data_IF_178851531422
#
_entry.id   IF_178851531422
#
_cell.length_a   1.000
_cell.length_b   1.000
_cell.length_c   1.000
_cell.angle_alpha   90.00
_cell.angle_beta   90.00
_cell.angle_gamma   90.00
#
_symmetry.space_group_name_H-M   'P 1'
#
loop_
_entity.id
_entity.type
_entity.pdbx_description
1 polymer ?
#
# COMPACT_ATOMS: atom_id res chain seq x y z
N UNK A 1 1.53 59.75 14.56
CA UNK A 1 1.56 59.86 16.36
C UNK A 1 1.37 58.36 16.52
N UNK A 2 2.87 58.04 16.42
CA UNK A 2 4.01 57.70 17.58
C UNK A 2 3.67 56.68 18.64
N UNK A 3 4.27 55.97 19.32
CA UNK A 3 5.29 55.19 19.05
C UNK A 3 5.80 54.30 20.45
N UNK A 4 6.75 53.56 20.23
CA UNK A 4 6.91 52.40 21.61
C UNK A 4 7.12 51.19 21.69
N UNK A 5 7.78 49.91 21.86
CA UNK A 5 9.55 49.93 22.07
C UNK A 5 9.75 49.95 23.01
N UNK A 6 10.37 48.41 23.92
CA UNK A 6 11.02 47.53 23.49
C UNK A 6 11.35 46.78 24.92
N UNK A 7 11.45 45.39 24.75
CA UNK A 7 12.20 44.63 26.24
C UNK A 7 13.04 43.90 25.69
N UNK A 8 14.45 43.61 26.31
CA UNK A 8 15.65 43.10 25.79
C UNK A 8 15.38 41.93 26.93
N UNK A 9 16.40 40.70 26.25
CA UNK A 9 16.99 40.18 27.34
C UNK A 9 18.19 40.12 28.21
N UNK A 10 18.11 39.41 29.81
CA UNK A 10 19.56 37.86 29.08
C UNK A 10 18.98 36.98 29.76
N UNK A 11 19.91 36.26 29.79
CA UNK A 11 20.05 34.49 29.94
C UNK A 11 20.07 34.50 31.85
N UNK A 12 19.78 32.73 32.10
CA UNK A 12 20.94 32.36 32.91
C UNK A 12 20.65 30.82 33.81
N UNK A 13 21.27 29.67 33.25
CA UNK A 13 21.64 28.71 34.14
C UNK A 13 20.51 27.38 34.40
N UNK A 14 21.39 26.42 34.30
CA UNK A 14 21.18 24.82 34.53
C UNK A 14 21.49 24.56 36.10
N UNK A 15 20.18 24.27 37.04
CA UNK A 15 20.98 23.04 38.18
C UNK A 15 19.65 22.71 38.96
N UNK A 16 19.52 21.34 38.63
CA UNK A 16 19.87 19.62 39.34
C UNK A 16 19.27 19.80 40.84
N UNK A 17 18.79 18.99 40.45
CA UNK A 17 17.90 18.08 41.74
C UNK A 17 18.00 16.43 42.01
N UNK A 18 18.81 16.15 42.47
CA UNK A 18 19.43 14.72 43.20
C UNK A 18 18.14 14.10 44.22
N UNK A 19 18.27 12.84 44.51
CA UNK A 19 19.17 12.64 45.79
C UNK A 19 19.72 11.50 46.02
N UNK A 20 20.80 11.14 46.47
CA UNK A 20 21.60 11.07 47.74
C UNK A 20 21.34 9.77 48.71
N UNK A 21 21.82 9.05 48.75
CA UNK A 21 22.40 7.87 49.67
C UNK A 21 23.99 7.45 49.76
N UNK A 22 24.51 7.83 50.94
CA UNK A 22 26.24 7.64 51.09
C UNK A 22 26.10 6.71 52.47
N UNK A 23 27.30 5.96 51.88
CA UNK A 23 27.86 4.83 52.72
C UNK A 23 29.05 4.90 52.64
N UNK A 24 30.02 5.46 53.70
CA UNK A 24 31.34 4.94 53.77
C UNK A 24 31.32 4.82 55.59
N UNK A 25 32.18 3.85 56.15
CA UNK A 25 33.00 4.05 56.78
C UNK A 25 34.14 3.29 56.94
N UNK A 26 35.73 3.61 57.52
CA UNK A 26 36.79 2.79 57.61
C UNK A 26 36.68 2.18 58.77
N UNK A 27 37.70 1.07 59.02
CA UNK A 27 38.68 1.27 60.75
C UNK A 27 39.09 -0.35 60.06
N UNK A 28 40.70 -0.18 60.78
CA UNK A 28 41.40 -1.22 61.19
C UNK A 28 41.50 -2.55 61.93
N UNK A 29 41.47 -3.91 61.68
CA UNK A 29 42.84 -4.46 62.87
C UNK A 29 43.29 -6.01 62.55
N UNK A 30 44.50 -5.73 62.39
CA UNK A 30 45.68 -7.07 62.39
C UNK A 30 45.34 -8.04 63.55
N UNK A 31 45.62 -9.19 63.36
CA UNK A 31 45.73 -10.42 64.12
C UNK A 31 45.58 -11.83 63.81
N UNK A 32 46.52 -12.28 63.14
CA UNK A 32 46.99 -14.28 63.65
C UNK A 32 46.38 -15.19 63.13
N UNK A 33 47.33 -15.77 62.03
CA UNK A 33 47.75 -17.41 62.09
C UNK A 33 46.87 -17.98 61.50
N UNK A 34 47.48 -19.27 60.57
CA UNK A 34 47.12 -20.49 60.74
C UNK A 34 45.62 -21.07 59.69
N UNK A 35 45.58 -21.46 58.42
CA UNK A 35 46.87 -22.90 58.50
C UNK A 35 46.54 -23.35 56.72
N UNK A 36 47.75 -23.43 56.02
CA UNK A 36 47.29 -24.62 54.98
C UNK A 36 46.35 -24.67 54.38
N UNK A 37 45.65 -24.54 53.16
CA UNK A 37 44.34 -25.07 52.75
C UNK A 37 44.29 -24.48 51.48
N UNK A 38 45.51 -23.84 50.55
CA UNK A 38 45.96 -22.92 49.70
C UNK A 38 46.49 -23.99 48.67
N UNK A 39 45.52 -24.80 47.52
CA UNK A 39 46.34 -25.40 46.18
C UNK A 39 44.86 -25.88 45.50
N UNK A 40 43.52 -25.99 46.12
CA UNK A 40 42.61 -26.54 44.96
C UNK A 40 41.40 -25.86 45.21
N UNK A 41 41.39 -24.66 45.78
CA UNK A 41 39.76 -23.73 45.40
C UNK A 41 40.13 -22.28 44.30
N UNK A 42 41.50 -22.07 43.62
CA UNK A 42 42.27 -21.15 42.74
C UNK A 42 42.37 -22.15 41.58
N UNK A 43 41.56 -23.03 41.39
CA UNK A 43 41.27 -23.45 39.84
C UNK A 43 39.92 -23.18 39.50
N UNK A 44 39.17 -23.13 40.52
CA UNK A 44 37.35 -23.25 40.03
C UNK A 44 36.59 -21.46 40.12
N UNK A 45 38.10 -20.95 40.34
CA UNK A 45 37.33 -19.41 40.09
C UNK A 45 38.24 -18.83 38.91
N UNK A 46 38.43 -19.57 37.86
CA UNK A 46 38.78 -18.95 36.59
C UNK A 46 38.28 -19.35 35.81
N UNK A 47 37.19 -19.53 35.67
CA UNK A 47 35.94 -20.05 34.43
C UNK A 47 34.64 -19.29 35.22
N UNK A 48 34.38 -18.56 34.38
CA UNK A 48 33.22 -17.74 35.15
C UNK A 48 32.78 -16.04 34.36
N UNK A 49 33.93 -15.61 34.43
CA UNK A 49 33.50 -14.11 33.76
C UNK A 49 33.67 -14.13 32.55
N UNK A 50 32.67 -14.93 31.51
CA UNK A 50 31.98 -14.82 30.04
C UNK A 50 31.45 -13.58 30.34
N UNK A 51 32.21 -12.16 30.08
CA UNK A 51 31.44 -10.85 29.59
C UNK A 51 30.34 -11.72 28.26
N UNK A 52 29.33 -11.16 29.36
CA UNK A 52 28.19 -11.10 29.05
C UNK A 52 27.95 -10.46 27.69
N UNK A 53 28.55 -10.53 26.14
CA UNK A 53 28.35 -9.60 25.83
C UNK A 53 26.81 -9.37 25.15
N UNK A 54 25.84 -8.29 25.35
CA UNK A 54 24.56 -8.07 25.10
C UNK A 54 24.63 -8.63 23.92
N UNK A 55 24.33 -9.70 23.06
CA UNK A 55 23.56 -9.60 22.05
C UNK A 55 23.12 -9.03 21.23
N UNK A 56 22.87 -8.28 21.05
CA UNK A 56 21.72 -7.30 20.24
C UNK A 56 20.85 -8.40 19.77
N UNK A 57 19.66 -9.10 20.23
CA UNK A 57 18.72 -9.41 19.74
C UNK A 57 18.69 -8.93 18.13
N UNK A 58 18.92 -9.97 17.21
CA UNK A 58 18.90 -9.28 15.81
C UNK A 58 17.75 -8.69 15.52
N UNK A 59 17.98 -7.42 15.09
CA UNK A 59 16.15 -6.50 14.53
C UNK A 59 15.43 -7.65 13.98
N UNK A 60 14.13 -7.17 14.39
CA UNK A 60 12.95 -7.51 13.71
C UNK A 60 12.63 -7.27 12.23
N UNK A 61 12.14 -7.96 11.30
CA UNK A 61 11.80 -7.77 9.99
C UNK A 61 11.48 -6.64 9.43
N UNK A 62 10.15 -5.84 10.17
CA UNK A 62 10.16 -4.39 10.51
C UNK A 62 11.21 -3.36 10.65
N UNK A 63 12.00 -3.54 11.59
CA UNK A 63 12.93 -2.65 11.84
C UNK A 63 14.01 -2.24 11.08
N UNK A 64 14.17 -3.64 10.66
CA UNK A 64 15.35 -3.96 9.34
C UNK A 64 14.83 -3.40 8.12
N UNK A 65 12.94 -2.91 7.54
CA UNK A 65 12.48 -2.96 6.59
C UNK A 65 12.97 -0.59 6.95
N UNK A 66 12.58 -0.39 8.37
CA UNK A 66 12.56 1.01 8.26
C UNK A 66 13.73 1.74 8.59
N UNK A 67 14.80 0.98 9.21
CA UNK A 67 16.19 1.24 9.20
C UNK A 67 16.75 1.75 7.55
N UNK A 68 16.25 0.39 6.36
CA UNK A 68 16.45 0.73 5.20
C UNK A 68 15.97 1.94 4.82
N UNK A 69 14.58 2.42 4.96
CA UNK A 69 13.75 3.18 4.39
C UNK A 69 14.73 4.66 4.81
N UNK A 70 14.76 4.65 6.42
CA UNK A 70 15.86 5.62 6.56
C UNK A 70 16.67 6.30 6.10
N UNK A 71 17.85 5.19 5.61
CA UNK A 71 18.88 5.06 4.57
C UNK A 71 18.79 5.35 3.73
N UNK A 72 17.36 4.99 2.52
CA UNK A 72 17.25 5.10 1.12
C UNK A 72 16.59 7.13 1.50
N UNK A 73 15.94 7.21 2.62
CA UNK A 73 15.50 8.49 2.83
C UNK A 73 17.14 9.95 2.77
N UNK A 74 17.77 9.20 3.78
CA UNK A 74 18.97 10.32 3.60
C UNK A 74 20.31 10.40 2.05
N UNK A 75 19.96 9.29 1.76
CA UNK A 75 20.56 8.99 0.38
C UNK A 75 19.97 9.74 -0.57
N UNK A 76 18.48 9.57 -0.93
CA UNK A 76 17.44 10.68 -1.66
C UNK A 76 17.59 11.92 -1.38
N UNK A 77 17.59 12.10 0.14
CA UNK A 77 18.04 13.96 0.44
C UNK A 77 19.32 14.40 0.06
N UNK A 78 20.34 14.01 0.13
CA UNK A 78 21.40 14.00 -0.32
C UNK A 78 21.89 14.27 -1.82
N UNK A 79 21.31 13.00 -2.78
CA UNK A 79 21.57 13.22 -3.98
C UNK A 79 20.43 14.46 -4.63
N UNK A 80 19.18 14.43 -3.66
CA UNK A 80 18.29 15.22 -4.28
C UNK A 80 19.16 16.87 -4.18
N UNK A 81 19.56 17.16 -2.97
CA UNK A 81 20.33 18.79 -2.67
C UNK A 81 21.23 18.75 -3.71
N UNK A 82 21.88 17.85 -4.05
CA UNK A 82 23.15 18.25 -4.97
C UNK A 82 22.97 18.00 -6.38
N UNK A 83 22.02 17.46 -6.55
CA UNK A 83 21.02 17.57 -8.53
C UNK A 83 20.53 19.03 -8.37
N UNK A 84 20.08 19.66 -7.25
CA UNK A 84 19.03 20.73 -7.21
C UNK A 84 20.11 21.81 -6.85
N UNK A 85 21.17 22.01 -6.54
CA UNK A 85 22.06 23.06 -6.84
C UNK A 85 22.96 23.26 -7.88
N UNK A 86 23.43 21.77 -8.16
CA UNK A 86 23.59 21.85 -10.07
C UNK A 86 23.08 22.30 -10.62
N UNK A 87 21.56 22.24 -11.03
CA UNK A 87 20.56 22.06 -11.38
C UNK A 87 20.59 24.10 -11.45
N UNK A 88 19.90 24.38 -10.41
CA UNK A 88 19.91 26.24 -9.87
C UNK A 88 21.47 26.86 -10.66
N UNK A 89 22.74 25.93 -10.37
CA UNK A 89 24.11 26.86 -11.31
C UNK A 89 24.01 26.66 -13.08
N UNK A 90 23.85 25.60 -13.12
CA UNK A 90 23.55 25.50 -14.67
C UNK A 90 22.56 25.64 -15.55
N UNK A 91 21.57 25.77 -14.99
CA UNK A 91 20.56 26.17 -15.82
C UNK A 91 20.21 27.41 -16.55
N UNK A 92 19.78 27.09 -17.97
CA UNK A 92 19.61 28.93 -18.08
C UNK A 92 18.59 29.51 -17.85
N UNK A 93 19.08 30.68 -17.83
CA UNK A 93 17.47 31.97 -17.13
C UNK A 93 16.19 31.24 -17.47
N UNK A 94 15.84 30.70 -18.91
CA UNK A 94 14.55 30.48 -19.06
C UNK A 94 14.12 29.20 -18.22
N UNK A 95 15.04 28.48 -17.69
CA UNK A 95 14.68 27.32 -16.75
C UNK A 95 14.47 27.91 -14.70
N UNK A 96 14.83 29.02 -14.64
CA UNK A 96 14.85 29.03 -13.39
C UNK A 96 13.66 30.62 -13.26
N UNK A 97 13.30 30.59 -14.05
CA UNK A 97 11.42 30.97 -14.06
C UNK A 97 10.56 30.07 -13.50
N UNK A 98 9.62 30.76 -11.85
CA UNK A 98 9.10 29.92 -10.96
C UNK A 98 8.55 28.75 -11.42
N UNK A 99 7.64 28.25 -12.60
CA UNK A 99 7.06 27.59 -12.53
C UNK A 99 7.79 26.65 -13.16
N UNK A 100 8.85 26.51 -14.00
CA UNK A 100 9.90 25.94 -14.67
C UNK A 100 10.60 25.19 -13.67
N UNK A 101 11.12 26.18 -13.04
CA UNK A 101 12.17 25.97 -11.57
C UNK A 101 11.22 25.08 -10.83
N UNK A 102 10.05 24.92 -10.45
CA UNK A 102 9.27 23.90 -9.51
C UNK A 102 9.02 22.61 -10.21
N UNK A 103 9.07 22.55 -11.67
CA UNK A 103 8.47 21.58 -12.29
C UNK A 103 9.91 20.72 -12.46
N UNK A 104 11.08 21.25 -12.18
CA UNK A 104 12.55 20.62 -12.16
C UNK A 104 12.85 19.98 -10.97
N UNK A 105 12.20 20.83 -9.55
CA UNK A 105 12.59 20.63 -8.45
C UNK A 105 11.15 19.38 -8.33
N UNK A 106 10.39 19.10 -8.28
CA UNK A 106 9.07 18.29 -8.86
C UNK A 106 9.72 16.81 -9.33
N UNK A 107 10.37 16.76 -10.28
CA UNK A 107 10.79 15.86 -10.91
C UNK A 107 11.81 15.53 -10.80
N UNK A 108 13.37 16.04 -9.56
CA UNK A 108 13.95 15.50 -9.19
C UNK A 108 13.49 14.83 -8.06
N UNK A 109 12.40 15.24 -6.99
CA UNK A 109 11.77 14.30 -6.36
C UNK A 109 11.10 13.10 -6.32
N UNK A 110 10.54 13.49 -7.75
CA UNK A 110 9.81 11.69 -8.27
C UNK A 110 10.12 10.85 -8.78
N UNK A 111 11.86 11.42 -9.98
CA UNK A 111 12.58 10.35 -10.20
C UNK A 111 13.60 9.67 -8.83
N UNK A 112 13.97 10.32 -7.78
CA UNK A 112 14.30 9.30 -5.85
C UNK A 112 13.45 8.92 -5.77
N UNK A 113 12.11 9.08 -5.50
CA UNK A 113 10.99 8.66 -5.44
C UNK A 113 10.81 7.27 -6.09
N UNK A 114 10.71 7.28 -7.13
CA UNK A 114 10.48 5.83 -8.50
C UNK A 114 12.17 5.44 -7.87
N UNK A 115 13.50 5.79 -8.30
CA UNK A 115 14.09 4.42 -7.63
C UNK A 115 14.10 3.95 -7.02
N UNK A 116 13.71 4.83 -5.47
CA UNK A 116 13.89 4.02 -4.14
C UNK A 116 12.40 3.10 -3.83
N UNK A 117 11.57 3.51 -4.95
CA UNK A 117 10.49 2.37 -4.82
C UNK A 117 10.74 0.85 -5.49
N UNK A 118 11.53 1.35 -6.64
CA UNK A 118 11.84 -0.14 -7.28
C UNK A 118 12.69 -0.76 -6.72
N UNK A 119 13.77 -0.23 -5.90
CA UNK A 119 14.55 -1.13 -4.80
C UNK A 119 13.83 -1.55 -3.90
N UNK A 120 13.46 -1.00 -3.21
CA UNK A 120 12.21 -1.63 -2.25
C UNK A 120 11.42 -2.88 -2.44
N UNK A 121 10.88 -2.30 -3.59
CA UNK A 121 9.54 -3.62 -4.74
C UNK A 121 10.76 -5.00 -4.81
N UNK A 122 11.84 -4.70 -5.39
CA UNK A 122 13.24 -5.79 -5.44
C UNK A 122 13.28 -6.30 -4.67
N UNK A 123 13.49 -5.87 -3.40
CA UNK A 123 13.88 -6.63 -2.45
C UNK A 123 13.00 -7.21 -1.34
N UNK A 124 11.71 -7.30 -1.64
CA UNK A 124 10.71 -8.11 -1.36
C UNK A 124 11.14 -9.50 -1.84
N UNK A 125 10.56 -10.67 -0.55
CA UNK A 125 10.71 -11.79 -0.60
C UNK A 125 9.45 -12.56 -1.78
N UNK A 126 9.57 -13.13 -2.86
CA UNK A 126 8.65 -13.78 -3.88
C UNK A 126 7.90 -14.53 -3.05
N UNK A 127 6.55 -14.35 -2.40
CA UNK A 127 5.70 -15.36 -2.30
C UNK A 127 6.12 -16.91 -2.70
N UNK A 128 6.08 -18.42 -1.90
CA UNK A 128 5.90 -18.94 -2.55
C UNK A 128 4.30 -19.31 -3.18
N UNK A 129 4.06 -19.47 -4.44
CA UNK A 129 2.80 -19.57 -4.90
C UNK A 129 1.70 -21.06 -4.08
N UNK A 130 0.86 -20.83 -4.03
CA UNK A 130 -0.30 -22.57 -3.58
C UNK A 130 -0.07 -23.46 -4.44
N UNK A 131 0.60 -24.72 -3.91
CA UNK A 131 1.01 -25.89 -4.11
C UNK A 131 -0.22 -25.89 -5.73
N UNK A 132 -1.06 -25.90 -5.89
CA UNK A 132 -2.50 -25.94 -6.67
C UNK A 132 -1.79 -25.53 -8.21
N UNK A 133 -1.07 -24.01 -8.07
CA UNK A 133 -0.50 -23.50 -9.15
C UNK A 133 1.03 -24.19 -9.79
N UNK A 134 1.27 -25.06 -9.46
CA UNK A 134 2.49 -25.32 -9.79
C UNK A 134 2.59 -26.34 -10.84
N UNK A 135 1.62 -26.60 -11.51
CA UNK A 135 1.35 -27.71 -12.38
C UNK A 135 2.03 -26.91 -13.98
N UNK A 136 1.75 -25.79 -14.38
CA UNK A 136 1.77 -24.95 -15.76
C UNK A 136 2.62 -24.21 -16.02
N UNK A 137 3.93 -24.57 -16.62
CA UNK A 137 4.64 -23.68 -17.27
C UNK A 137 4.68 -22.05 -17.05
N UNK A 138 5.90 -21.52 -16.69
CA UNK A 138 6.12 -20.04 -17.38
C UNK A 138 6.67 -19.14 -16.04
N UNK A 139 7.78 -19.63 -15.49
CA UNK A 139 8.41 -19.09 -14.51
C UNK A 139 8.48 -16.93 -15.00
N UNK A 140 8.81 -17.32 -16.74
CA UNK A 140 8.87 -15.66 -17.08
C UNK A 140 7.99 -15.02 -17.17
N UNK A 141 6.67 -15.60 -17.50
CA UNK A 141 5.38 -15.22 -17.12
C UNK A 141 5.00 -14.58 -16.09
N UNK A 142 5.32 -14.95 -14.78
CA UNK A 142 5.31 -14.71 -13.40
C UNK A 142 6.48 -13.65 -12.92
N UNK A 143 7.26 -13.74 -13.28
CA UNK A 143 8.63 -12.50 -13.29
C UNK A 143 8.24 -11.22 -14.12
N UNK A 144 7.58 -11.50 -15.75
CA UNK A 144 7.04 -10.60 -16.41
C UNK A 144 5.35 -9.73 -15.84
N UNK A 145 4.97 -10.50 -15.06
CA UNK A 145 3.61 -10.10 -14.01
C UNK A 145 3.70 -9.16 -12.99
N UNK A 146 5.45 -9.67 -12.35
CA UNK A 146 5.69 -8.46 -11.33
C UNK A 146 6.42 -7.63 -11.59
N UNK A 147 7.42 -7.06 -12.76
CA UNK A 147 7.96 -6.39 -13.44
C UNK A 147 7.15 -5.41 -13.60
N UNK A 148 5.71 -5.77 -14.34
CA UNK A 148 4.72 -4.82 -14.87
C UNK A 148 4.10 -4.06 -13.60
N UNK A 149 4.22 -4.85 -12.74
CA UNK A 149 3.36 -4.53 -11.00
C UNK A 149 4.12 -3.44 -10.49
N UNK A 150 5.38 -3.97 -10.83
CA UNK A 150 6.40 -2.72 -10.14
C UNK A 150 6.37 -1.64 -10.99
N UNK A 151 6.45 -1.76 -12.16
CA UNK A 151 6.92 -0.67 -12.97
C UNK A 151 5.44 0.03 -12.82
N UNK A 152 4.48 -0.04 -12.83
CA UNK A 152 2.73 0.15 -12.90
C UNK A 152 2.72 0.98 -11.37
N UNK A 153 3.03 0.54 -10.37
CA UNK A 153 3.11 0.81 -9.15
C UNK A 153 3.77 1.86 -8.31
N UNK A 154 5.41 2.23 -9.36
CA UNK A 154 6.38 3.24 -8.98
C UNK A 154 6.29 4.25 -9.88
N UNK A 155 5.61 3.96 -11.08
CA UNK A 155 5.02 5.05 -11.84
C UNK A 155 3.72 5.92 -10.85
N UNK A 156 3.34 4.98 -10.66
CA UNK A 156 1.70 6.16 -10.04
C UNK A 156 2.06 6.74 -8.66
N UNK A 157 3.29 5.80 -8.09
CA UNK A 157 3.64 6.60 -6.97
C UNK A 157 4.50 7.85 -6.92
N UNK A 158 5.65 7.61 -8.00
CA UNK A 158 6.42 8.99 -8.69
C UNK A 158 5.65 10.04 -8.80
N UNK A 159 4.19 9.90 -9.63
CA UNK A 159 3.28 11.01 -10.22
C UNK A 159 2.53 11.33 -9.02
N UNK A 160 2.34 10.77 -8.08
CA UNK A 160 1.57 11.27 -6.72
C UNK A 160 3.07 11.66 -6.64
N UNK A 161 3.95 11.39 -5.55
CA UNK A 161 4.86 12.48 -5.02
C UNK A 161 5.42 13.91 -5.87
N UNK A 162 5.27 13.70 -7.64
CA UNK A 162 5.82 14.99 -8.35
C UNK A 162 4.10 15.72 -8.16
N UNK A 163 3.37 15.16 -8.22
CA UNK A 163 2.51 16.58 -8.42
C UNK A 163 2.20 17.04 -6.90
N UNK A 164 1.99 16.13 -5.66
CA UNK A 164 2.23 16.85 -4.33
C UNK A 164 3.81 17.69 -4.04
N UNK A 165 4.52 17.07 -4.29
CA UNK A 165 5.69 18.24 -4.26
C UNK A 165 5.98 19.80 -5.32
N UNK A 166 5.08 19.37 -6.09
CA UNK A 166 4.90 20.45 -7.07
C UNK A 166 3.87 21.31 -6.28
N UNK A 167 2.58 20.83 -5.70
CA UNK A 167 1.74 22.09 -4.72
C UNK A 167 2.33 22.09 -3.84
N UNK A 168 3.16 21.59 -2.41
CA UNK A 168 3.60 21.93 -1.69
C UNK A 168 4.83 23.21 -1.83
N UNK A 169 5.70 22.86 -3.03
CA UNK A 169 6.81 23.77 -3.47
C UNK A 169 6.17 24.99 -3.81
N UNK A 170 5.16 25.31 -4.75
CA UNK A 170 4.33 26.22 -5.40
C UNK A 170 3.88 27.30 -3.75
N UNK A 171 3.67 26.14 -2.91
CA UNK A 171 2.65 27.26 -1.73
C UNK A 171 3.80 27.34 -0.51
N UNK A 172 4.82 26.48 -0.90
CA UNK A 172 6.11 27.32 0.13
C UNK A 172 7.00 28.69 -0.57
N UNK A 173 7.19 28.35 -1.83
CA UNK A 173 7.58 29.87 -2.64
C UNK A 173 6.54 30.84 -2.34
N UNK A 174 5.18 30.67 -2.61
CA UNK A 174 4.46 31.65 -2.11
C UNK A 174 3.93 32.34 -0.63
N UNK A 175 4.55 31.58 0.40
CA UNK A 175 4.40 32.00 1.81
C UNK A 175 5.86 32.13 2.10
N UNK A 176 6.98 31.86 1.34
CA UNK A 176 8.12 32.40 2.27
C UNK A 176 8.38 33.67 0.81
N UNK A 177 8.26 33.94 0.56
CA UNK A 177 8.53 35.07 -0.73
C UNK A 177 10.24 34.78 -1.19
N UNK A 178 10.30 35.21 -2.39
CA UNK A 178 11.14 34.58 -3.57
C UNK A 178 12.96 34.28 -3.23
N UNK A 179 13.10 35.31 -2.51
CA UNK A 179 14.15 35.78 -2.27
C UNK A 179 14.88 34.74 -1.10
N UNK A 180 14.07 34.14 -0.02
CA UNK A 180 14.48 33.20 0.68
C UNK A 180 14.49 31.74 0.51
N UNK A 181 13.37 31.57 -0.66
CA UNK A 181 12.88 30.63 -1.74
C UNK A 181 14.26 29.64 -2.13
N UNK A 182 14.58 30.80 -2.58
CA UNK A 182 15.56 30.71 -4.08
C UNK A 182 17.03 30.33 -3.18
N UNK A 183 17.33 30.95 -1.96
CA UNK A 183 18.39 30.11 -1.05
C UNK A 183 18.31 28.82 -0.08
N UNK A 184 16.89 28.66 -0.01
CA UNK A 184 16.65 27.62 0.37
C UNK A 184 16.28 26.35 -0.32
N UNK A 185 15.90 26.56 -1.21
CA UNK A 185 15.21 25.61 -2.06
C UNK A 185 16.21 23.90 -2.65
N UNK A 186 17.22 23.77 -2.60
CA UNK A 186 18.04 22.80 -2.45
C UNK A 186 17.96 22.02 -1.39
N UNK A 187 17.48 22.91 -0.18
CA UNK A 187 17.80 22.03 1.51
C UNK A 187 16.12 21.36 0.79
N UNK A 188 15.32 22.13 1.07
CA UNK A 188 13.46 22.02 0.75
C UNK A 188 13.49 21.04 0.10
N UNK A 189 14.06 20.80 -1.04
CA UNK A 189 14.09 19.83 -2.06
C UNK A 189 14.65 18.65 -1.64
N UNK A 190 15.30 18.34 -1.43
CA UNK A 190 16.90 17.27 -0.44
C UNK A 190 15.50 16.72 1.06
N UNK A 191 15.26 17.79 1.65
CA UNK A 191 13.92 16.99 2.43
C UNK A 191 12.50 16.65 1.96
N UNK A 192 11.91 16.92 0.95
CA UNK A 192 11.35 16.24 0.28
C UNK A 192 11.15 15.16 -0.60
N UNK A 193 12.52 15.32 -0.99
CA UNK A 193 13.16 13.35 -1.52
C UNK A 193 13.21 13.02 -0.70
N UNK A 194 13.80 12.99 0.36
CA UNK A 194 14.08 12.25 1.72
C UNK A 194 12.35 11.50 2.15
N UNK A 195 12.03 12.46 2.36
CA UNK A 195 10.06 11.96 2.63
C UNK A 195 9.17 10.99 1.66
N UNK A 196 9.32 11.69 0.35
CA UNK A 196 9.08 10.68 -0.73
C UNK A 196 9.62 9.38 -0.63
N UNK A 197 10.92 9.21 -0.83
CA UNK A 197 11.72 7.92 -0.94
C UNK A 197 11.80 6.88 0.09
N UNK A 198 11.57 8.08 1.37
CA UNK A 198 11.01 7.21 2.73
C UNK A 198 10.00 6.32 2.16
N UNK A 199 8.55 7.30 2.15
CA UNK A 199 7.61 6.66 2.02
C UNK A 199 7.58 5.89 0.75
N UNK A 200 7.93 5.69 -0.65
CA UNK A 200 8.31 5.09 -1.34
C UNK A 200 8.76 3.59 -0.94
N UNK A 201 9.84 3.77 0.00
CA UNK A 201 10.27 2.24 -0.30
C UNK A 201 9.53 1.56 1.06
N UNK A 202 8.75 2.31 1.94
CA UNK A 202 7.98 1.53 3.19
C UNK A 202 6.51 0.97 2.25
N UNK A 203 6.17 2.18 1.42
CA UNK A 203 5.22 1.10 0.32
C UNK A 203 5.01 0.23 -0.30
N UNK A 204 6.46 0.14 -0.80
CA UNK A 204 6.76 -1.05 -1.98
C UNK A 204 7.57 -1.99 -1.15
N UNK A 205 7.82 -2.11 0.42
CA UNK A 205 8.27 -3.21 1.02
C UNK A 205 6.81 -3.80 1.67
N UNK A 206 5.44 -3.15 1.95
CA UNK A 206 4.52 -3.52 2.37
C UNK A 206 3.60 -4.02 1.55
N UNK A 207 3.53 -3.10 0.69
CA UNK A 207 2.42 -4.16 -0.78
C UNK A 207 1.33 -4.32 -0.19
N UNK A 208 0.61 -3.92 0.25
CA UNK A 208 -1.26 -3.80 1.16
C UNK A 208 -1.78 -3.41 0.10
N UNK A 209 -2.88 -4.06 -0.34
CA UNK A 209 -3.67 -2.84 -1.01
C UNK A 209 -4.35 -1.75 -0.50
N UNK A 210 -4.19 -1.49 0.79
CA UNK A 210 -4.37 -0.30 1.78
C UNK A 210 -3.21 0.90 1.21
N UNK A 211 -2.34 0.28 0.52
CA UNK A 211 -1.09 1.40 0.21
C UNK A 211 -1.75 2.52 -1.36
N UNK A 212 -2.08 0.92 -2.31
CA UNK A 212 -2.72 1.19 -4.02
C UNK A 212 -4.22 2.55 -3.13
N UNK A 213 -5.10 1.64 -2.79
CA UNK A 213 -6.24 2.30 -2.17
C UNK A 213 -5.98 4.32 -2.29
N UNK A 214 -4.86 4.45 -1.06
CA UNK A 214 -4.77 5.78 -0.43
C UNK A 214 -4.25 6.47 -1.57
N UNK A 215 -3.43 6.55 -2.21
CA UNK A 215 -2.84 6.91 -3.34
C UNK A 215 -3.14 7.38 -4.86
N UNK A 216 -4.11 6.89 -5.11
CA UNK A 216 -5.29 7.31 -5.77
C UNK A 216 -5.98 8.70 -6.01
N UNK A 217 -6.28 9.25 -4.55
CA UNK A 217 -7.04 10.03 -4.56
C UNK A 217 -6.47 11.18 -4.78
N UNK A 218 -5.35 10.94 -3.41
CA UNK A 218 -4.10 12.31 -3.22
C UNK A 218 -3.61 12.31 -5.09
N UNK A 219 -3.17 11.17 -5.59
CA UNK A 219 -2.53 11.53 -6.91
C UNK A 219 -3.64 12.44 -8.10
N UNK A 220 -4.58 11.93 -8.12
CA UNK A 220 -6.18 13.09 -8.46
C UNK A 220 -5.97 14.95 -7.86
N UNK A 221 -6.38 14.49 -7.04
CA UNK A 221 -6.56 15.72 -6.08
C UNK A 221 -5.27 16.28 -6.24
N UNK A 222 -3.83 16.12 -6.24
CA UNK A 222 -2.78 16.76 -6.69
C UNK A 222 -2.54 17.26 -7.92
N UNK A 223 -2.86 16.31 -9.12
CA UNK A 223 -2.50 16.09 -10.25
C UNK A 223 -3.74 17.63 -11.02
N UNK A 224 -4.82 17.61 -10.71
CA UNK A 224 -6.01 18.61 -11.24
C UNK A 224 -5.63 19.70 -10.11
N UNK A 225 -5.31 19.91 -9.06
CA UNK A 225 -4.98 21.47 -8.27
C UNK A 225 -3.54 22.10 -8.80
N UNK A 226 -2.38 21.08 -9.10
CA UNK A 226 -1.60 21.80 -9.50
C UNK A 226 -1.95 22.36 -11.60
N UNK A 227 -2.45 21.17 -12.05
CA UNK A 227 -2.96 22.16 -13.55
C UNK A 227 -3.91 23.22 -13.28
N UNK A 228 -4.36 23.50 -12.50
CA UNK A 228 -5.56 24.54 -12.07
C UNK A 228 -4.34 25.74 -11.70
N UNK A 229 -3.60 25.31 -10.89
CA UNK A 229 -2.58 26.44 -10.12
C UNK A 229 -1.39 27.39 -11.54
N UNK A 230 -1.16 26.28 -12.00
CA UNK A 230 -0.76 26.52 -13.06
C UNK A 230 -1.15 27.39 -14.41
N UNK A 231 -2.41 27.53 -14.13
CA UNK A 231 -2.89 28.30 -15.87
C UNK A 231 -3.51 29.47 -15.34
N UNK A 232 -2.85 30.54 -16.10
CA UNK A 232 -3.66 31.61 -16.14
C UNK A 232 -5.20 31.62 -16.85
N UNK A 233 -5.43 30.91 -17.04
CA UNK A 233 -7.11 31.07 -17.79
C UNK A 233 -8.20 31.10 -16.71
N UNK A 234 -8.95 32.10 -16.90
CA UNK A 234 -10.15 32.75 -16.00
C UNK A 234 -10.85 31.30 -16.43
N UNK A 235 -11.04 30.76 -17.68
CA UNK A 235 -12.02 29.57 -18.02
C UNK A 235 -11.45 28.48 -18.08
N UNK A 236 -10.24 28.32 -17.33
CA UNK A 236 -9.37 26.65 -17.39
C UNK A 236 -10.77 25.38 -16.75
N UNK A 237 -11.65 25.89 -16.08
CA UNK A 237 -12.56 24.71 -15.45
C UNK A 237 -13.64 24.53 -16.52
N UNK A 238 -13.95 25.23 -17.15
CA UNK A 238 -15.01 24.98 -18.28
C UNK A 238 -14.12 24.10 -19.70
N UNK A 239 -13.18 24.61 -19.73
CA UNK A 239 -12.54 23.84 -20.56
C UNK A 239 -11.80 22.97 -20.13
N UNK A 240 -11.70 22.07 -19.39
CA UNK A 240 -11.29 20.88 -18.42
C UNK A 240 -11.97 19.77 -17.97
N UNK A 241 -13.12 20.31 -17.77
CA UNK A 241 -14.48 19.57 -17.27
C UNK A 241 -15.56 19.92 -18.24
N UNK A 242 -15.25 20.20 -19.40
CA UNK A 242 -16.56 20.30 -20.60
C UNK A 242 -15.99 19.64 -21.84
N UNK A 243 -14.49 20.08 -21.90
CA UNK A 243 -14.00 19.62 -23.47
C UNK A 243 -12.79 19.06 -22.79
N UNK A 244 -12.87 18.14 -21.66
CA UNK A 244 -11.66 17.47 -21.27
C UNK A 244 -9.91 17.82 -21.54
N UNK A 245 -9.71 18.98 -21.76
CA UNK A 245 -8.46 19.41 -21.75
C UNK A 245 -8.03 19.67 -23.24
N UNK A 246 -8.83 20.18 -23.67
CA UNK A 246 -8.66 20.47 -25.56
C UNK A 246 -7.45 21.12 -25.69
N UNK A 247 -7.00 22.20 -24.62
CA UNK A 247 -5.76 23.11 -25.06
C UNK A 247 -4.72 22.43 -24.98
N UNK A 248 -3.66 23.31 -25.83
CA UNK A 248 -2.34 22.61 -25.76
C UNK A 248 -1.54 22.97 -24.67
N UNK A 249 -1.89 23.85 -23.78
CA UNK A 249 -1.32 24.81 -22.96
C UNK A 249 -0.82 23.49 -21.60
N UNK A 250 0.55 24.19 -20.94
CA UNK A 250 1.23 22.98 -20.31
C UNK A 250 0.05 22.62 -18.83
N UNK A 251 -0.49 23.73 -18.64
CA UNK A 251 -2.00 23.22 -17.40
C UNK A 251 -3.21 22.10 -18.22
N UNK A 252 -3.40 22.18 -19.40
CA UNK A 252 -4.15 20.90 -20.24
C UNK A 252 -3.06 19.91 -20.27
N UNK A 253 -2.60 20.26 -20.82
CA UNK A 253 -1.39 18.96 -20.64
C UNK A 253 -1.19 18.34 -19.38
N UNK A 254 -0.98 19.02 -18.19
CA UNK A 254 -1.08 18.49 -16.55
C UNK A 254 -2.20 17.55 -16.38
N UNK A 255 -3.57 18.56 -16.79
CA UNK A 255 -4.62 17.88 -16.24
C UNK A 255 -4.71 16.18 -17.49
N UNK A 256 -4.41 16.34 -18.30
CA UNK A 256 -4.65 15.16 -19.48
C UNK A 256 -3.53 14.17 -19.13
N UNK A 257 -2.73 14.29 -18.54
CA UNK A 257 -1.57 13.23 -17.92
C UNK A 257 -2.26 12.89 -16.85
N UNK A 258 -3.06 13.88 -15.88
CA UNK A 258 -4.03 13.10 -14.50
C UNK A 258 -4.70 12.32 -15.16
N UNK A 259 -5.62 12.20 -16.07
CA UNK A 259 -6.76 11.48 -16.55
C UNK A 259 -6.02 10.46 -16.86
N UNK A 260 -5.09 10.24 -17.67
CA UNK A 260 -4.42 9.18 -18.24
C UNK A 260 -3.59 8.18 -16.77
N UNK A 261 -3.04 8.74 -16.07
CA UNK A 261 -2.55 8.38 -15.54
C UNK A 261 -3.23 7.17 -13.83
N UNK A 262 -4.76 8.38 -13.99
CA UNK A 262 -5.71 7.78 -13.17
C UNK A 262 -6.07 6.62 -13.71
N UNK A 263 -6.61 6.69 -15.00
CA UNK A 263 -7.14 5.55 -15.50
C UNK A 263 -6.29 4.24 -15.34
N UNK A 264 -4.90 4.62 -15.86
CA UNK A 264 -3.85 3.26 -15.60
C UNK A 264 -4.03 2.64 -14.09
N UNK A 265 -4.52 3.62 -13.26
CA UNK A 265 -4.29 3.41 -11.56
C UNK A 265 -5.52 2.68 -11.44
N UNK A 266 -7.08 3.08 -12.00
CA UNK A 266 -8.29 2.44 -11.85
C UNK A 266 -7.53 0.74 -12.39
N UNK A 267 -7.20 0.71 -13.77
CA UNK A 267 -6.51 -0.66 -14.16
C UNK A 267 -6.16 -1.77 -12.64
N UNK A 268 -4.50 -0.89 -12.57
CA UNK A 268 -3.99 -1.40 -11.52
C UNK A 268 -4.14 -2.47 -10.34
N UNK A 269 -5.87 -0.95 -10.21
CA UNK A 269 -6.52 -1.41 -8.87
C UNK A 269 -7.81 -2.55 -9.33
N UNK A 270 -8.08 -2.51 -10.27
CA UNK A 270 -8.99 -3.23 -10.54
C UNK A 270 -8.36 -4.97 -10.54
N UNK A 271 -7.20 -5.20 -11.42
CA UNK A 271 -6.20 -6.15 -11.12
C UNK A 271 -5.86 -6.45 -9.88
N UNK A 272 -5.97 -5.98 -8.98
CA UNK A 272 -5.34 -6.29 -7.23
C UNK A 272 -6.66 -7.16 -6.69
N UNK A 273 -7.78 -5.71 -6.90
CA UNK A 273 -9.08 -6.37 -6.47
C UNK A 273 -9.66 -8.09 -6.91
N UNK A 274 -9.26 -7.90 -8.51
CA UNK A 274 -9.95 -9.02 -9.31
C UNK A 274 -9.08 -10.45 -8.42
N UNK A 275 -8.12 -10.46 -8.16
CA UNK A 275 -7.25 -11.34 -8.15
C UNK A 275 -7.71 -11.43 -6.09
N UNK A 276 -7.37 -10.74 -5.47
CA UNK A 276 -8.10 -10.64 -4.46
C UNK A 276 -9.33 -11.50 -3.88
N UNK A 277 -10.06 -11.23 -4.59
CA UNK A 277 -11.45 -11.40 -4.53
C UNK A 277 -11.59 -13.07 -4.95
N UNK A 278 -11.02 -13.14 -6.12
CA UNK A 278 -10.92 -14.62 -6.75
C UNK A 278 -10.22 -15.25 -5.85
N UNK A 279 -9.19 -15.13 -5.15
CA UNK A 279 -8.22 -15.88 -3.88
C UNK A 279 -9.18 -15.96 -2.81
N UNK A 280 -10.33 -14.67 -2.86
CA UNK A 280 -11.07 -15.35 -1.29
C UNK A 280 -11.96 -16.28 -1.80
N UNK A 281 -12.16 -16.65 -2.57
CA UNK A 281 -13.91 -17.48 -3.00
C UNK A 281 -12.78 -18.98 -3.50
N UNK A 282 -11.59 -18.79 -3.62
CA UNK A 282 -10.92 -20.30 -4.03
C UNK A 282 -10.24 -20.90 -2.65
N UNK A 283 -10.03 -20.10 -1.36
CA UNK A 283 -9.80 -20.41 -0.72
C UNK A 283 -11.20 -20.93 0.46
N UNK A 284 -12.18 -20.16 -0.13
CA UNK A 284 -13.67 -20.72 0.56
C UNK A 284 -14.37 -21.96 0.34
N UNK A 285 -13.46 -21.90 -0.99
CA UNK A 285 -13.91 -23.45 -1.69
C UNK A 285 -13.30 -24.94 -1.11
N UNK A 286 -11.89 -24.30 -0.68
CA UNK A 286 -10.76 -25.49 0.01
C UNK A 286 -11.37 -26.53 0.72
N UNK A 287 -12.23 -25.73 1.55
CA UNK A 287 -12.95 -26.03 3.27
C UNK A 287 -14.19 -26.93 3.04
N UNK A 288 -14.93 -26.90 1.45
CA UNK A 288 -16.04 -27.66 0.97
C UNK A 288 -16.01 -27.79 -0.15
N UNK A 289 -15.88 -29.15 -0.96
CA UNK A 289 -15.85 -29.60 -2.25
C UNK A 289 -17.37 -29.81 -2.27
N UNK A 290 -18.75 -29.52 -2.00
CA UNK A 290 -20.33 -30.44 -2.44
C UNK A 290 -20.13 -29.57 -3.48
N UNK A 291 -21.11 -30.47 -4.39
CA UNK A 291 -21.16 -29.75 -6.03
C UNK A 291 -22.25 -28.37 -6.00
N UNK A 292 -22.89 -27.89 -5.03
CA UNK A 292 -23.92 -26.77 -5.14
C UNK A 292 -22.73 -25.84 -4.57
N UNK A 293 -21.67 -25.88 -4.19
CA UNK A 293 -20.76 -24.73 -3.57
C UNK A 293 -19.70 -24.60 -4.71
N UNK A 294 -19.18 -25.41 -5.85
CA UNK A 294 -18.81 -25.03 -6.89
C UNK A 294 -19.48 -24.48 -7.91
N UNK A 295 -20.68 -24.52 -8.62
CA UNK A 295 -21.99 -24.02 -9.08
C UNK A 295 -21.69 -22.81 -8.57
N UNK A 296 -21.73 -22.36 -7.06
CA UNK A 296 -21.62 -21.01 -6.76
C UNK A 296 -20.85 -20.01 -7.21
N UNK A 297 -19.45 -20.88 -6.82
CA UNK A 297 -18.26 -20.44 -6.93
C UNK A 297 -17.81 -19.86 -8.47
N UNK A 298 -18.50 -20.51 -9.16
CA UNK A 298 -18.12 -20.27 -10.70
C UNK A 298 -19.43 -19.00 -11.15
N UNK A 299 -20.35 -18.70 -10.28
CA UNK A 299 -21.41 -17.73 -10.60
C UNK A 299 -20.31 -16.65 -10.06
N UNK A 300 -19.92 -16.84 -8.52
CA UNK A 300 -19.47 -15.41 -7.81
C UNK A 300 -18.05 -14.62 -8.83
N UNK A 301 -17.40 -16.17 -9.59
CA UNK A 301 -16.06 -15.77 -9.92
C UNK A 301 -16.36 -15.01 -11.29
N UNK A 302 -17.13 -15.37 -12.04
CA UNK A 302 -18.55 -14.53 -13.33
C UNK A 302 -18.94 -13.07 -12.99
N UNK A 303 -19.20 -12.99 -12.15
CA UNK A 303 -19.53 -11.40 -11.42
C UNK A 303 -18.37 -11.06 -11.38
N UNK A 304 -17.33 -11.22 -10.15
CA UNK A 304 -15.88 -10.85 -10.39
C UNK A 304 -15.56 -10.08 -11.71
N UNK A 305 -15.31 -10.77 -12.73
CA UNK A 305 -14.96 -11.12 -13.65
C UNK A 305 -15.70 -9.84 -14.34
N UNK A 306 -16.98 -9.63 -14.56
CA UNK A 306 -17.88 -8.67 -15.34
C UNK A 306 -17.70 -7.40 -14.58
N UNK A 307 -17.62 -7.17 -13.00
CA UNK A 307 -17.03 -6.52 -12.05
C UNK A 307 -15.51 -6.13 -12.64
N UNK A 308 -14.64 -6.99 -12.84
CA UNK A 308 -13.47 -6.23 -13.51
C UNK A 308 -13.24 -5.61 -15.08
N UNK A 309 -14.55 -5.89 -15.36
CA UNK A 309 -14.41 -5.65 -17.28
C UNK A 309 -15.01 -4.24 -16.87
N UNK A 310 -15.80 -3.74 -16.11
CA UNK A 310 -16.45 -2.58 -16.13
C UNK A 310 -15.54 -1.82 -15.62
N UNK A 311 -14.77 -1.74 -14.30
CA UNK A 311 -14.06 -0.99 -13.58
C UNK A 311 -13.23 -0.40 -14.72
N UNK A 312 -12.41 -1.48 -15.42
CA UNK A 312 -11.26 -1.76 -16.49
C UNK A 312 -11.55 -1.09 -17.57
N UNK A 313 -12.90 -1.03 -17.99
CA UNK A 313 -13.56 -0.45 -19.21
C UNK A 313 -13.57 1.45 -18.90
N UNK A 314 -13.72 1.27 -17.41
CA UNK A 314 -13.95 2.74 -17.13
C UNK A 314 -12.69 3.42 -16.81
N UNK A 315 -11.46 2.74 -16.78
CA UNK A 315 -10.27 3.30 -16.38
C UNK A 315 -9.55 3.07 -17.91
N UNK A 316 -10.09 2.76 -18.91
CA UNK A 316 -9.78 2.70 -20.48
C UNK A 316 -10.29 3.97 -20.67
N UNK A 317 -11.41 4.45 -20.49
CA UNK A 317 -12.57 5.85 -20.78
C UNK A 317 -11.51 6.24 -20.84
N UNK A 318 -11.00 7.12 -19.19
CA UNK A 318 -10.17 8.22 -18.73
C UNK A 318 -8.91 8.25 -19.37
N UNK A 319 -8.51 6.82 -19.92
CA UNK A 319 -6.93 7.00 -20.68
C UNK A 319 -7.47 7.63 -21.74
N UNK A 320 -8.65 7.13 -22.87
CA UNK A 320 -8.92 7.49 -23.66
C UNK A 320 -8.97 9.18 -23.96
N UNK A 321 -10.15 9.81 -23.06
CA UNK A 321 -10.49 10.88 -23.05
C UNK A 321 -8.88 11.88 -23.19
N UNK A 322 -8.02 11.74 -22.08
CA UNK A 322 -6.81 12.46 -21.50
C UNK A 322 -5.80 11.96 -23.08
N UNK A 323 -6.09 11.14 -23.56
CA UNK A 323 -5.42 10.80 -25.30
C UNK A 323 -5.69 11.85 -26.01
N UNK A 324 -7.13 11.64 -26.45
CA UNK A 324 -7.72 12.21 -27.33
C UNK A 324 -8.24 13.38 -27.28
N UNK A 325 -7.79 14.30 -27.43
CA UNK A 325 -8.50 15.93 -27.47
C UNK A 325 -9.25 15.55 -28.15
N UNK A 326 -11.09 16.58 -27.91
CA UNK A 326 -11.76 17.01 -28.14
C UNK A 326 -11.58 17.84 -29.96
N UNK A 327 -10.17 18.71 -30.21
CA UNK A 327 -10.11 19.27 -31.12
C UNK A 327 -8.86 18.37 -31.41
N UNK A 328 -8.67 17.46 -32.73
CA UNK A 328 -9.14 17.45 -33.68
C UNK A 328 -10.06 16.53 -34.23
N UNK A 329 -10.10 15.52 -32.95
CA UNK A 329 -11.07 14.01 -32.66
C UNK A 329 -12.16 14.23 -31.72
N UNK A 330 -13.57 14.90 -32.51
CA UNK A 330 -14.49 15.03 -31.48
C UNK A 330 -15.17 13.60 -31.04
N UNK A 331 -15.15 12.98 -31.88
CA UNK A 331 -16.02 11.57 -32.04
C UNK A 331 -15.19 10.59 -30.92
N UNK A 332 -14.13 10.22 -31.32
CA UNK A 332 -13.49 9.63 -30.13
C UNK A 332 -12.95 9.94 -29.07
N UNK A 333 -13.22 11.64 -28.84
CA UNK A 333 -13.11 12.11 -27.61
C UNK A 333 -14.51 11.68 -26.87
N UNK A 334 -15.73 12.07 -27.52
CA UNK A 334 -16.88 11.86 -27.09
C UNK A 334 -17.28 10.60 -26.65
N UNK A 335 -17.06 9.35 -27.56
CA UNK A 335 -17.05 8.22 -27.51
C UNK A 335 -16.44 7.86 -26.05
N UNK A 336 -15.38 7.71 -25.72
CA UNK A 336 -14.71 7.91 -24.29
C UNK A 336 -15.10 8.49 -23.24
N UNK A 337 -15.63 9.54 -23.47
CA UNK A 337 -16.47 10.60 -22.62
C UNK A 337 -17.52 10.03 -21.63
N UNK A 338 -18.42 9.84 -22.65
CA UNK A 338 -19.80 9.25 -22.52
C UNK A 338 -19.54 7.90 -22.34
N UNK A 339 -18.45 7.41 -22.99
CA UNK A 339 -18.96 5.80 -22.88
C UNK A 339 -18.35 4.83 -21.65
N UNK A 340 -17.24 5.97 -20.88
CA UNK A 340 -16.98 5.51 -19.39
C UNK A 340 -18.32 5.43 -18.65
N UNK A 341 -19.32 6.97 -18.54
CA UNK A 341 -20.70 6.65 -17.70
C UNK A 341 -21.46 5.77 -18.03
N UNK A 342 -21.49 5.11 -18.68
CA UNK A 342 -22.33 3.77 -18.87
C UNK A 342 -21.62 2.82 -18.31
N UNK A 343 -20.63 1.95 -18.13
CA UNK A 343 -19.67 1.17 -17.37
C UNK A 343 -19.92 1.89 -15.90
N UNK A 344 -19.52 2.79 -15.55
CA UNK A 344 -19.76 3.40 -14.29
C UNK A 344 -21.00 3.55 -13.68
N UNK A 345 -22.09 3.71 -14.36
CA UNK A 345 -23.30 3.73 -13.83
C UNK A 345 -23.73 2.29 -13.08
N UNK A 346 -23.53 1.83 -14.44
CA UNK A 346 -23.83 -0.21 -14.88
C UNK A 346 -23.48 -0.68 -13.13
N UNK A 347 -21.87 -0.60 -13.05
CA UNK A 347 -21.44 -0.85 -12.09
C UNK A 347 -21.98 -0.39 -10.94
N UNK A 348 -22.09 0.76 -10.73
CA UNK A 348 -23.13 1.35 -9.35
C UNK A 348 -24.26 0.36 -8.98
N UNK A 349 -24.84 0.51 -9.86
CA UNK A 349 -26.35 0.25 -9.96
C UNK A 349 -26.40 -1.43 -9.42
N UNK A 350 -25.67 -1.85 -10.51
CA UNK A 350 -25.27 -3.66 -10.12
C UNK A 350 -24.53 -4.24 -8.89
N UNK A 351 -23.93 -3.17 -8.17
CA UNK A 351 -22.76 -3.29 -7.22
C UNK A 351 -23.20 -4.85 -6.23
N UNK A 352 -24.45 -4.42 -5.80
CA UNK A 352 -25.20 -5.54 -5.03
C UNK A 352 -24.92 -7.31 -5.46
N UNK A 353 -25.27 -6.70 -6.59
CA UNK A 353 -25.46 -8.51 -7.81
C UNK A 353 -24.23 -9.22 -7.75
N UNK A 354 -23.25 -7.77 -8.40
CA UNK A 354 -21.98 -8.15 -8.94
C UNK A 354 -20.83 -8.44 -7.87
N UNK A 355 -20.97 -8.04 -6.34
CA UNK A 355 -20.47 -8.22 -5.53
C UNK A 355 -20.69 -8.01 -3.89
N UNK A 356 -21.64 -9.35 -3.75
CA UNK A 356 -22.51 -9.66 -2.81
C UNK A 356 -21.56 -9.41 -1.64
N UNK A 357 -20.57 -9.21 -1.25
CA UNK A 357 -20.09 -9.39 -0.23
C UNK A 357 -19.06 -8.18 0.56
N UNK A 358 -19.45 -6.74 -0.39
CA UNK A 358 -19.38 -5.86 0.05
C UNK A 358 -19.87 -5.51 1.38
N UNK A 359 -19.48 -4.18 1.98
CA UNK A 359 -20.17 -3.53 2.55
C UNK A 359 -21.37 -2.91 2.52
N UNK A 360 -22.88 -2.83 3.17
CA UNK A 360 -23.83 -2.31 3.04
C UNK A 360 -23.78 -0.77 2.79
N UNK A 361 -22.90 -0.11 3.34
CA UNK A 361 -22.83 0.74 3.62
C UNK A 361 -22.28 1.37 1.84
N UNK A 362 -21.08 0.96 1.24
CA UNK A 362 -20.92 1.25 0.22
C UNK A 362 -22.01 0.74 -1.27
N UNK A 363 -23.05 0.00 -1.03
CA UNK A 363 -24.38 0.01 -1.84
C UNK A 363 -24.50 0.83 -1.29
N UNK A 364 -25.26 1.63 -0.44
CA UNK A 364 -25.86 3.06 -0.19
C UNK A 364 -24.89 3.77 -0.74
N UNK A 365 -24.01 4.17 -0.33
CA UNK A 365 -23.19 5.13 -1.40
C UNK A 365 -23.23 4.89 -2.66
N UNK A 366 -23.48 3.91 -3.49
CA UNK A 366 -23.36 4.21 -4.80
C UNK A 366 -25.06 4.40 -5.28
N UNK A 367 -25.68 4.13 -4.66
CA UNK A 367 -27.28 4.53 -4.72
C UNK A 367 -27.45 6.06 -4.54
N UNK A 368 -26.50 6.59 -3.37
CA UNK A 368 -26.39 8.11 -3.58
C UNK A 368 -25.88 8.96 -4.58
N UNK A 369 -24.87 8.37 -4.83
CA UNK A 369 -24.02 8.96 -6.30
C UNK A 369 -24.56 8.76 -7.48
N UNK A 370 -25.13 7.79 -7.42
CA UNK A 370 -26.52 7.83 -8.89
C UNK A 370 -27.43 8.56 -8.89
N UNK A 371 -27.97 8.79 -7.35
CA UNK A 371 -29.23 9.89 -7.67
C UNK A 371 -28.58 11.05 -7.63
N UNK A 372 -27.65 11.61 -6.90
CA UNK A 372 -26.85 13.11 -7.30
C UNK A 372 -26.70 13.07 -8.34
N UNK A 373 -26.05 12.08 -9.10
CA UNK A 373 -25.70 12.31 -10.52
C UNK A 373 -26.84 12.46 -11.65
N UNK A 374 -27.96 11.71 -11.21
CA UNK A 374 -29.36 11.38 -11.71
C UNK A 374 -30.14 13.18 -11.79
N UNK A 375 -29.89 13.62 -10.41
CA UNK A 375 -30.42 14.90 -10.19
C UNK A 375 -29.83 16.04 -11.01
N UNK A 376 -28.43 15.66 -10.60
CA UNK A 376 -27.95 17.38 -11.56
C UNK A 376 -28.24 16.84 -12.78
N UNK A 377 -28.40 16.03 -13.42
CA UNK A 377 -28.71 15.92 -14.95
C UNK A 377 -29.76 16.35 -15.06
N UNK A 378 -30.62 16.03 -14.57
CA UNK A 378 -32.29 16.55 -14.63
C UNK A 378 -32.73 17.93 -14.23
N UNK A 379 -31.59 18.44 -13.67
CA UNK A 379 -31.40 19.97 -13.26
C UNK A 379 -30.90 20.77 -14.52
N UNK A 380 -29.93 19.96 -15.17
CA UNK A 380 -29.51 20.45 -16.41
C UNK A 380 -30.02 20.30 -17.74
N UNK A 381 -30.75 19.12 -17.69
CA UNK A 381 -31.55 19.21 -19.16
C UNK A 381 -33.13 20.33 -19.00
N UNK A 382 -33.30 20.80 -17.45
CA UNK A 382 -34.17 21.88 -17.28
C UNK A 382 -34.12 22.89 -17.67
N UNK A 383 -32.59 22.87 -17.60
CA UNK A 383 -31.82 24.62 -17.84
C UNK A 383 -31.61 24.94 -16.46
N UNK A 384 -31.63 24.26 -15.35
CA UNK A 384 -31.27 24.84 -14.42
C UNK A 384 -29.63 25.20 -13.88
N UNK A 385 -29.29 24.27 -14.68
CA UNK A 385 -27.34 23.96 -14.80
C UNK A 385 -26.61 23.85 -15.95
N UNK A 386 -25.68 23.98 -15.71
CA UNK A 386 -24.85 23.91 -17.31
C UNK A 386 -24.07 22.27 -17.45
N UNK A 387 -24.23 21.97 -18.33
CA UNK A 387 -23.19 20.52 -18.81
C UNK A 387 -22.03 20.73 -17.86
N UNK A 388 -21.01 21.66 -18.00
CA UNK A 388 -19.93 21.49 -16.98
C UNK A 388 -20.14 21.11 -16.07
N UNK A 389 -21.33 21.79 -15.24
CA UNK A 389 -21.70 21.05 -13.92
C UNK A 389 -21.15 20.00 -13.66
N UNK A 390 -22.40 19.37 -14.46
CA UNK A 390 -22.78 17.71 -14.13
C UNK A 390 -21.74 17.20 -14.23
N UNK A 391 -20.92 17.43 -15.70
CA UNK A 391 -19.70 16.80 -15.72
C UNK A 391 -18.84 16.53 -14.69
N UNK A 392 -18.31 17.73 -14.52
CA UNK A 392 -17.66 18.16 -12.75
C UNK A 392 -17.89 17.32 -12.04
N UNK A 393 -19.04 16.88 -11.88
CA UNK A 393 -19.72 16.37 -10.51
C UNK A 393 -19.81 15.08 -10.77
N UNK A 394 -20.02 14.69 -11.87
CA UNK A 394 -20.06 13.25 -12.40
C UNK A 394 -18.01 12.77 -12.23
N UNK A 395 -17.44 13.30 -12.36
CA UNK A 395 -15.90 13.38 -12.44
C UNK A 395 -15.70 13.67 -10.63
N UNK A 396 -15.99 14.20 -9.86
CA UNK A 396 -16.00 14.03 -8.93
C UNK A 396 -16.41 12.64 -8.35
N UNK A 397 -17.73 12.18 -8.17
CA UNK A 397 -18.40 11.35 -7.49
C UNK A 397 -17.79 9.88 -8.31
N UNK A 398 -17.46 9.89 -9.19
CA UNK A 398 -16.30 8.58 -9.82
C UNK A 398 -15.34 8.48 -8.76
N UNK A 399 -14.16 9.51 -8.62
CA UNK A 399 -13.10 9.57 -7.96
C UNK A 399 -13.15 8.86 -6.77
N UNK A 400 -14.46 9.90 -5.87
CA UNK A 400 -15.18 9.07 -4.51
C UNK A 400 -15.58 7.86 -4.30
N UNK A 401 -16.12 7.46 -5.28
CA UNK A 401 -16.59 5.98 -5.37
C UNK A 401 -15.35 5.21 -5.64
N UNK A 402 -14.31 5.29 -6.30
CA UNK A 402 -13.03 4.40 -6.35
C UNK A 402 -11.86 4.37 -5.34
N UNK A 403 -11.99 5.83 -4.34
CA UNK A 403 -11.49 5.63 -2.89
C UNK A 403 -12.12 5.14 -2.14
N UNK A 404 -13.48 5.13 -2.14
CA UNK A 404 -14.19 4.22 -1.18
C UNK A 404 -14.18 2.80 -1.26
N UNK A 405 -14.46 2.33 -2.14
CA UNK A 405 -14.38 1.02 -2.65
C UNK A 405 -12.97 0.46 -2.69
N UNK A 406 -11.60 1.20 -3.03
CA UNK A 406 -10.56 0.75 -3.11
C UNK A 406 -10.23 0.47 -1.44
N UNK A 407 -10.74 1.36 -0.89
CA UNK A 407 -10.49 1.29 0.95
C UNK A 407 -11.44 0.18 1.45
N UNK A 408 -12.48 -0.43 0.89
CA UNK A 408 -13.17 -1.50 1.17
C UNK A 408 -12.43 -2.90 0.96
N UNK A 409 -11.45 -3.08 0.12
CA UNK A 409 -10.52 -4.07 -0.80
C UNK A 409 -9.56 -3.99 0.15
N UNK A 410 -8.27 -3.13 0.28
CA UNK A 410 -8.08 -3.13 1.31
C UNK A 410 -8.28 -3.70 2.58
N UNK A 411 -9.59 -3.37 3.49
CA UNK A 411 -10.03 -3.91 4.43
C UNK A 411 -9.92 -5.54 4.44
N UNK A 412 -10.64 -5.55 3.51
CA UNK A 412 -11.15 -7.41 3.02
C UNK A 412 -9.66 -7.96 3.12
N UNK A 413 -8.99 -7.45 2.18
CA UNK A 413 -7.29 -8.14 2.55
C UNK A 413 -7.10 -8.22 3.55
N UNK A 414 -6.48 -6.89 4.50
CA UNK A 414 -6.05 -6.89 6.07
C UNK A 414 -6.85 -8.15 6.97
N UNK A 415 -8.26 -8.21 6.96
CA UNK A 415 -8.86 -9.27 7.44
C UNK A 415 -8.81 -10.59 7.42
N UNK A 416 -8.53 -10.95 5.85
CA UNK A 416 -7.92 -12.12 5.30
C UNK A 416 -6.43 -12.57 5.85
N UNK A 417 -5.49 -11.70 6.11
CA UNK A 417 -4.32 -11.87 6.39
C UNK A 417 -4.39 -12.48 7.88
N UNK A 418 -4.94 -11.66 8.61
CA UNK A 418 -5.47 -11.55 10.21
C UNK A 418 -6.32 -13.39 10.27
N UNK A 419 -7.00 -13.72 9.46
CA UNK A 419 -7.72 -14.71 9.56
C UNK A 419 -6.83 -15.75 9.54
N UNK A 420 -5.81 -15.69 8.20
CA UNK A 420 -4.59 -16.87 8.05
C UNK A 420 -3.84 -17.08 9.22
N UNK A 421 -3.34 -16.16 9.58
CA UNK A 421 -2.27 -15.90 11.22
C UNK A 421 -3.01 -16.49 12.18
N UNK A 422 -4.41 -15.93 12.99
CA UNK A 422 -5.20 -16.98 13.49
C UNK A 422 -5.07 -18.50 13.50
N UNK A 423 -5.78 -19.04 12.41
CA UNK A 423 -5.33 -20.45 11.85
C UNK A 423 -4.28 -21.18 11.69
N UNK A 424 -3.24 -20.52 11.90
CA UNK A 424 -1.80 -20.95 11.92
C UNK A 424 -1.12 -21.11 12.70
N UNK A 425 -1.74 -19.94 13.71
CA UNK A 425 -1.62 -20.12 15.78
C UNK A 425 -2.01 -20.81 15.84
N UNK A 426 -3.76 -21.19 15.73
CA UNK A 426 -4.67 -22.23 16.50
C UNK A 426 -4.29 -23.53 15.93
N UNK A 427 -2.89 -24.22 14.71
CA UNK A 427 -2.92 -25.49 14.28
C UNK A 427 -1.38 -25.63 14.86
N UNK A 428 -0.94 -24.63 15.07
CA UNK A 428 0.57 -24.90 16.06
C UNK A 428 0.04 -25.06 17.36
N UNK A 429 -0.89 -24.47 18.32
CA UNK A 429 -1.41 -24.90 19.46
C UNK A 429 -1.80 -26.08 19.50
N UNK A 430 -2.78 -26.55 18.65
CA UNK A 430 -2.89 -27.83 18.50
C UNK A 430 -1.99 -29.19 18.53
N UNK A 431 -0.91 -28.27 17.43
CA UNK A 431 0.44 -29.68 17.71
C UNK A 431 0.98 -29.94 18.91
N UNK A 432 1.01 -28.37 19.48
CA UNK A 432 1.93 -28.51 20.42
C UNK A 432 1.01 -29.59 21.81
N UNK A 433 -0.25 -28.97 21.62
CA UNK A 433 -0.94 -30.10 22.42
C UNK A 433 -1.09 -31.58 22.68
N UNK A 434 -1.40 -31.43 20.96
CA UNK A 434 -0.76 -32.66 20.64
C UNK A 434 0.23 -33.88 21.29
N UNK A 435 1.36 -33.29 20.85
CA UNK A 435 3.23 -33.40 21.69
C UNK A 435 2.72 -33.75 23.30
N UNK A 436 1.84 -32.70 23.67
CA UNK A 436 1.69 -32.59 25.34
C UNK A 436 1.24 -33.62 25.43
N UNK A 437 0.14 -34.25 25.07
CA UNK A 437 -0.90 -34.88 25.60
C UNK A 437 0.32 -36.28 25.46
N UNK A 438 0.86 -36.37 23.91
CA UNK A 438 1.48 -37.60 23.78
C UNK A 438 2.66 -38.33 24.71
N UNK A 439 3.47 -37.34 25.05
CA UNK A 439 4.48 -37.16 26.38
C UNK A 439 3.71 -37.68 27.44
N UNK A 440 2.30 -36.76 27.84
CA UNK A 440 1.83 -37.53 28.89
C UNK A 440 1.57 -38.96 29.09
N UNK A 441 1.12 -39.05 28.34
CA UNK A 441 0.74 -40.68 27.69
C UNK A 441 1.91 -41.21 27.72
N UNK A 442 3.01 -41.19 27.46
CA UNK A 442 4.34 -42.04 27.95
C UNK A 442 4.46 -41.95 28.94
N UNK A 443 4.44 -41.14 30.16
CA UNK A 443 4.36 -41.24 31.58
C UNK A 443 3.69 -41.25 32.35
N UNK A 444 2.73 -42.14 31.94
CA UNK A 444 1.33 -42.59 32.65
C UNK A 444 1.87 -44.04 32.88
N UNK A 445 1.99 -44.41 34.27
CA UNK A 445 2.41 -45.66 34.90
C UNK A 445 1.13 -46.93 34.71
N UNK A 446 0.19 -46.13 34.46
CA UNK A 446 -1.63 -47.41 34.24
C UNK A 446 -1.40 -47.98 32.78
N UNK A 447 -0.88 -47.63 31.81
CA UNK A 447 -1.10 -47.60 30.42
C UNK A 447 -0.07 -48.64 30.23
N UNK A 448 1.34 -49.19 30.63
CA UNK A 448 2.33 -50.02 30.69
C UNK A 448 1.76 -51.37 31.44
N UNK A 449 0.33 -51.22 32.22
CA UNK A 449 -0.20 -52.50 32.75
C UNK A 449 -1.30 -52.89 32.14
N UNK A 450 -1.48 -52.91 30.67
CA UNK A 450 -2.34 -53.60 29.67
C UNK A 450 -1.67 -54.72 29.16
N UNK A 451 -1.83 -56.28 29.58
CA UNK A 451 -0.91 -57.17 28.43
C UNK A 451 -2.06 -57.37 27.26
N UNK A 452 -1.18 -57.28 26.35
CA UNK A 452 -0.98 -58.29 25.02
C UNK A 452 -1.77 -59.26 25.40
N UNK A 453 -3.23 -59.48 25.33
CA UNK A 453 -3.71 -60.68 25.18
C UNK A 453 -3.57 -61.25 23.79
N UNK A 454 -2.97 -61.91 22.87
CA UNK A 454 -2.90 -63.01 21.81
C UNK A 454 -4.49 -63.72 21.64
N UNK A 455 -5.30 -63.31 20.47
CA UNK A 455 -5.37 -63.58 19.69
C UNK A 455 -5.79 -63.97 18.49
N UNK A 456 -4.74 -64.32 17.63
CA UNK A 456 -4.49 -64.93 16.53
C UNK A 456 -4.19 -66.25 16.64
N UNK A 457 -5.24 -67.57 16.59
CA UNK A 457 -5.21 -69.05 16.19
C UNK A 457 -6.79 -69.15 15.75
N UNK A 458 -7.09 -69.23 15.23
CA UNK A 458 -7.69 -70.43 14.64
C UNK A 458 -8.21 -70.19 12.81
N UNK A 459 -7.77 -71.11 12.03
CA UNK A 459 -8.18 -71.07 10.66
C UNK A 459 -8.34 -72.52 10.48
N UNK A 460 -9.66 -72.95 10.01
CA UNK A 460 -10.14 -74.14 9.26
C UNK A 460 -10.79 -73.75 8.30
N UNK A 461 -10.41 -74.04 7.13
CA UNK A 461 -10.97 -74.75 6.12
C UNK A 461 -12.53 -75.08 5.50
N UNK A 462 -13.27 -74.47 4.43
CA UNK A 462 -13.82 -75.12 3.42
C UNK A 462 -15.69 -75.28 3.23
N UNK A 463 -15.95 -75.22 2.45
CA UNK A 463 -15.83 -74.95 0.85
C UNK A 463 -17.49 -74.27 -0.28
N UNK A 464 -17.05 -74.13 -1.21
CA UNK A 464 -18.04 -73.84 -2.10
C UNK A 464 -19.10 -74.41 -2.30
N UNK A 465 -20.05 -73.56 -2.74
CA UNK A 465 -21.44 -73.89 -3.52
C UNK A 465 -22.05 -72.72 -4.22
N UNK A 466 -22.70 -73.14 -5.26
CA UNK A 466 -23.27 -72.17 -6.73
C UNK A 466 -24.59 -71.18 -5.86
N UNK A 467 -24.69 -69.86 -6.70
CA UNK A 467 -25.90 -70.31 -7.82
C UNK A 467 -26.11 -68.23 -7.79
N UNK A 468 -26.49 -67.68 -8.87
CA UNK A 468 -27.34 -67.03 -9.51
C UNK A 468 -29.09 -67.09 -9.67
N UNK A 469 -29.75 -66.30 -10.02
CA UNK A 469 -29.81 -65.59 -11.08
C UNK A 469 -30.21 -64.11 -10.57
N UNK A 470 -30.02 -63.19 -11.65
CA UNK A 470 -30.37 -61.85 -11.82
C UNK A 470 -32.59 -61.50 -12.18
N UNK A 471 -32.70 -60.32 -12.00
CA UNK A 471 -33.58 -59.45 -12.96
C UNK A 471 -34.75 -59.36 -11.65
N UNK A 472 -35.86 -58.40 -12.21
CA UNK A 472 -35.38 -57.09 -13.13
C UNK A 472 -35.43 -55.88 -13.26
#
# INVERSE_FOLDING_TARGET
MTSGSIQASPAATEQQSAPEDTGKDTEDTKGTKNTQGTKNTQKSAKKGTKRRHMRRTPMGSHQKTETRALLAAMVSLAIAYVATTVFLEQASAIWLISGRKMLAAATIIAVSSFIMFIIGYARTPMMPAPKAVRTLRRLPLRVLRRVIEACALSIVFSATAFFMSYALLSAVDTMMGKDLFDSLMPGIVGAFAGVASYLGFIQASSLSAKAIATMLPLFVISGVTVAALTSDDPWWWHNNFSQLGDRTTFAAQLFNATLILAGLCIIIVTYFASFELTTTQMVSKGEDDSPDVTKKSRTNVARIVIFSLLLSLTGVGLIGVGSFRYTPHPVLHNVFARGMSVPMGLLLVLLPWLMPQLSRFLYAFSYIIVAVDCCDLLRWLKGDTTLTSVEALACLTLFAWVIAFSRQIAAIQADRIQARILAAARSADLMVSDEADELAGMTDPQRARRPLTADTANASDSPVTDSQPTNP
#
